data_IF_782818420467
#
_entry.id   IF_782818420467
#
_cell.length_a   1.000
_cell.length_b   1.000
_cell.length_c   1.000
_cell.angle_alpha   90.00
_cell.angle_beta   90.00
_cell.angle_gamma   90.00
#
_symmetry.space_group_name_H-M   'P 1'
#
loop_
_entity.id
_entity.type
_entity.pdbx_description
1 polymer ?
#
# COMPACT_ATOMS: atom_id res chain seq x y z
N UNK A 1 -29.99 -23.54 -37.35
CA UNK A 1 -30.56 -22.23 -36.76
C UNK A 1 -29.90 -21.71 -35.44
N UNK A 2 -28.80 -20.80 -35.18
CA UNK A 2 -28.32 -20.72 -33.81
C UNK A 2 -29.48 -20.11 -33.00
N UNK A 3 -29.52 -20.70 -32.12
CA UNK A 3 -30.76 -19.77 -31.49
C UNK A 3 -29.45 -18.99 -30.68
N UNK A 4 -29.73 -17.62 -30.70
CA UNK A 4 -29.00 -16.33 -29.86
C UNK A 4 -30.14 -16.34 -29.06
N UNK A 5 -29.63 -16.98 -27.73
CA UNK A 5 -30.21 -16.39 -25.82
C UNK A 5 -29.90 -14.95 -25.91
N UNK A 6 -31.02 -14.30 -26.00
CA UNK A 6 -30.58 -12.58 -25.41
C UNK A 6 -29.66 -12.70 -24.83
N UNK A 7 -28.77 -11.76 -24.55
CA UNK A 7 -27.87 -11.28 -23.32
C UNK A 7 -28.82 -10.35 -22.58
N UNK A 8 -28.82 -10.59 -21.35
CA UNK A 8 -29.34 -10.32 -19.72
C UNK A 8 -28.87 -8.82 -20.19
N UNK A 9 -29.72 -7.69 -20.21
CA UNK A 9 -29.31 -6.05 -20.07
C UNK A 9 -30.08 -5.69 -19.14
N UNK A 10 -28.35 -5.02 -18.13
CA UNK A 10 -28.65 -4.98 -16.72
C UNK A 10 -28.13 -3.33 -16.35
N UNK A 11 -29.29 -2.74 -15.70
CA UNK A 11 -28.71 -1.45 -15.13
C UNK A 11 -27.50 -1.60 -14.63
N UNK A 12 -26.62 -0.30 -14.94
CA UNK A 12 -25.45 -0.23 -14.15
C UNK A 12 -26.11 0.63 -13.31
N UNK A 13 -25.10 0.01 -11.76
CA UNK A 13 -25.43 1.21 -10.51
C UNK A 13 -25.02 2.44 -10.52
N UNK A 14 -23.93 2.36 -11.42
CA UNK A 14 -22.47 3.79 -11.38
C UNK A 14 -23.31 5.14 -12.01
N UNK A 15 -23.71 4.57 -13.30
CA UNK A 15 -24.16 6.00 -14.94
C UNK A 15 -25.62 5.36 -14.97
N UNK A 16 -26.29 4.21 -14.38
CA UNK A 16 -27.63 4.18 -15.14
C UNK A 16 -28.17 3.67 -16.10
N UNK A 17 -26.75 3.38 -17.41
CA UNK A 17 -26.83 2.74 -18.14
C UNK A 17 -27.43 1.60 -18.57
N UNK A 18 -27.67 0.83 -19.38
CA UNK A 18 -28.27 -0.66 -20.11
C UNK A 18 -26.81 -0.92 -20.14
N UNK A 19 -26.18 -2.13 -19.65
CA UNK A 19 -24.98 -2.69 -20.68
C UNK A 19 -25.37 -4.27 -20.73
N UNK A 20 -24.95 -4.92 -21.33
CA UNK A 20 -25.73 -6.14 -21.86
C UNK A 20 -23.96 -7.03 -21.07
N UNK A 21 -23.25 -6.58 -20.35
CA UNK A 21 -21.73 -7.36 -20.10
C UNK A 21 -21.33 -6.50 -18.35
N UNK A 22 -22.36 -6.39 -17.84
CA UNK A 22 -22.11 -5.81 -16.52
C UNK A 22 -21.51 -6.67 -15.58
N UNK A 23 -20.78 -6.23 -14.81
CA UNK A 23 -20.06 -7.13 -13.75
C UNK A 23 -20.66 -7.47 -12.83
N UNK A 24 -21.22 -8.25 -11.80
CA UNK A 24 -22.25 -8.38 -10.44
C UNK A 24 -20.65 -8.51 -9.33
N UNK A 25 -20.83 -7.58 -8.91
CA UNK A 25 -20.22 -7.08 -7.54
C UNK A 25 -20.85 -8.13 -6.28
N UNK A 26 -19.73 -8.07 -4.77
CA UNK A 26 -20.13 -9.32 -4.04
C UNK A 26 -21.54 -8.25 -3.07
N UNK A 27 -21.91 -7.29 -3.49
CA UNK A 27 -23.07 -6.76 -2.94
C UNK A 27 -24.48 -7.02 -4.03
N UNK A 28 -23.99 -7.73 -5.40
CA UNK A 28 -24.92 -8.39 -5.78
C UNK A 28 -25.49 -6.95 -6.64
N UNK A 29 -24.69 -5.57 -6.87
CA UNK A 29 -24.72 -4.50 -7.55
C UNK A 29 -24.01 -5.08 -8.37
N UNK A 30 -24.20 -4.08 -9.84
CA UNK A 30 -24.00 -4.27 -11.43
C UNK A 30 -23.30 -2.93 -12.02
N UNK A 31 -21.69 -3.42 -12.32
CA UNK A 31 -21.12 -1.71 -12.76
C UNK A 31 -21.03 -2.08 -14.24
N UNK A 32 -20.91 -1.35 -15.37
CA UNK A 32 -20.61 -1.73 -16.65
C UNK A 32 -18.93 -1.42 -16.71
N UNK A 33 -18.58 -2.04 -17.50
CA UNK A 33 -16.74 -2.48 -17.51
C UNK A 33 -16.07 -0.82 -17.37
N UNK A 34 -17.17 0.00 -18.35
CA UNK A 34 -16.50 1.53 -18.28
C UNK A 34 -16.12 2.04 -16.73
N UNK A 35 -17.70 1.36 -15.98
CA UNK A 35 -17.71 2.35 -14.63
C UNK A 35 -17.12 1.70 -13.61
N UNK A 36 -16.93 0.46 -13.90
CA UNK A 36 -16.37 -0.47 -13.03
C UNK A 36 -14.83 0.06 -13.18
N UNK A 37 -14.15 0.28 -14.42
CA UNK A 37 -12.58 0.73 -13.99
C UNK A 37 -12.28 1.73 -14.02
N UNK A 38 -13.26 2.77 -14.15
CA UNK A 38 -12.91 4.13 -13.40
C UNK A 38 -12.90 4.34 -11.77
N UNK A 39 -13.88 3.25 -11.34
CA UNK A 39 -13.65 3.36 -9.86
C UNK A 39 -12.31 2.80 -9.44
N UNK A 40 -11.88 2.12 -10.12
CA UNK A 40 -10.32 1.39 -9.66
C UNK A 40 -9.72 2.55 -10.21
N UNK A 41 -9.80 3.36 -11.12
CA UNK A 41 -8.39 4.00 -11.35
C UNK A 41 -8.58 4.94 -10.77
N UNK A 42 -9.81 5.74 -9.70
CA UNK A 42 -10.04 6.69 -8.86
C UNK A 42 -9.62 6.17 -7.71
N UNK A 43 -9.32 5.08 -7.30
CA UNK A 43 -8.76 4.43 -6.20
C UNK A 43 -7.21 4.53 -5.95
N UNK A 44 -6.93 4.19 -7.59
CA UNK A 44 -4.99 4.30 -7.44
C UNK A 44 -5.01 5.73 -7.65
N UNK A 45 -5.62 7.13 -7.11
CA UNK A 45 -5.32 8.52 -7.23
C UNK A 45 -5.66 8.78 -6.09
N UNK A 46 -6.82 8.52 -5.03
CA UNK A 46 -7.57 8.58 -3.98
C UNK A 46 -7.48 7.75 -3.45
N UNK A 47 -6.59 7.76 -1.70
CA UNK A 47 -6.24 6.66 -0.80
C UNK A 47 -7.79 6.49 0.11
N UNK A 48 -8.17 7.63 0.06
CA UNK A 48 -9.88 7.75 0.98
C UNK A 48 -10.91 6.73 0.36
N UNK A 49 -10.58 6.81 -1.17
CA UNK A 49 -11.66 5.48 -1.48
C UNK A 49 -11.20 4.23 -2.07
N UNK A 50 -9.93 3.92 -1.35
CA UNK A 50 -9.26 2.32 -1.47
C UNK A 50 -9.46 1.38 -0.27
N UNK A 51 -10.17 0.55 -0.56
CA UNK A 51 -10.14 -0.35 -1.47
C UNK A 51 -11.27 0.34 -2.21
N UNK A 52 -11.65 0.53 -4.12
CA UNK A 52 -13.15 0.58 -4.32
C UNK A 52 -14.28 -0.56 -3.28
N UNK A 53 -15.59 0.16 -2.81
CA UNK A 53 -16.02 -0.71 -2.45
C UNK A 53 -17.37 -0.28 -2.81
N UNK A 54 -18.78 -1.39 -2.82
CA UNK A 54 -19.91 -0.87 -3.01
C UNK A 54 -20.71 -1.48 -1.63
N UNK A 55 -21.46 -0.72 -1.30
CA UNK A 55 -22.25 -1.05 0.16
C UNK A 55 -21.42 -1.32 1.61
N UNK A 56 -20.56 -0.63 1.19
CA UNK A 56 -19.51 -1.09 2.19
C UNK A 56 -18.80 -2.29 2.39
N UNK A 57 -19.19 -2.42 1.19
CA UNK A 57 -18.37 -3.85 1.06
C UNK A 57 -17.27 -3.90 -0.03
N UNK A 58 -15.70 -4.07 0.09
CA UNK A 58 -14.59 -4.05 -0.60
C UNK A 58 -15.02 -5.38 -1.99
N UNK A 59 -14.62 -4.72 -2.93
CA UNK A 59 -14.56 -4.67 -4.40
C UNK A 59 -13.61 -5.56 -4.71
N UNK A 60 -13.53 -7.32 -4.34
CA UNK A 60 -11.82 -8.00 -4.45
C UNK A 60 -10.90 -7.40 -5.77
N UNK A 61 -9.98 -6.99 -6.33
CA UNK A 61 -9.36 -6.95 -7.43
C UNK A 61 -9.55 -8.07 -8.14
N UNK A 62 -9.33 -9.47 -7.36
CA UNK A 62 -9.24 -10.45 -7.92
C UNK A 62 -11.15 -10.77 -8.62
N UNK A 63 -11.84 -10.85 -7.85
CA UNK A 63 -13.27 -11.20 -8.62
C UNK A 63 -13.33 -10.50 -9.91
N UNK A 64 -12.60 -9.04 -10.31
CA UNK A 64 -13.13 -8.74 -11.25
C UNK A 64 -11.87 -7.97 -12.31
N UNK A 65 -10.73 -8.47 -12.12
CA UNK A 65 -9.28 -8.31 -12.68
C UNK A 65 -9.17 -8.56 -14.17
N UNK A 66 -10.41 -9.74 -14.78
CA UNK A 66 -10.49 -10.13 -16.04
C UNK A 66 -11.24 -8.95 -16.69
N UNK A 67 -11.82 -8.10 -16.62
CA UNK A 67 -12.60 -7.08 -17.04
C UNK A 67 -11.78 -5.87 -16.69
N UNK A 68 -11.33 -5.83 -16.62
CA UNK A 68 -10.05 -4.50 -16.08
C UNK A 68 -8.86 -4.55 -17.19
N UNK A 69 -8.11 -3.13 -17.94
CA UNK A 69 -7.52 -3.27 -18.17
C UNK A 69 -5.75 -3.92 -17.55
N UNK A 70 -5.02 -4.67 -17.83
CA UNK A 70 -4.01 -5.50 -16.89
C UNK A 70 -3.13 -4.07 -16.25
N UNK A 71 -2.91 -2.81 -16.64
CA UNK A 71 -2.23 -1.58 -16.44
C UNK A 71 -2.79 -1.47 -15.22
N UNK A 72 -4.11 -1.39 -15.12
CA UNK A 72 -5.06 -1.13 -13.60
C UNK A 72 -4.65 -2.04 -12.72
N UNK A 73 -4.92 -3.10 -13.12
CA UNK A 73 -4.82 -4.47 -12.26
C UNK A 73 -3.21 -4.53 -11.53
N UNK A 74 -2.74 -3.83 -12.27
CA UNK A 74 -0.84 -4.14 -11.95
C UNK A 74 -0.76 -3.28 -10.83
N UNK A 75 -1.17 -1.60 -11.06
CA UNK A 75 -0.76 -0.71 -10.74
C UNK A 75 -2.12 -0.93 -9.15
N UNK A 76 -3.25 -1.28 -9.12
CA UNK A 76 -3.44 -1.93 -7.93
C UNK A 76 -2.74 -2.59 -7.08
N UNK A 77 -2.52 -3.55 -7.68
CA UNK A 77 -1.57 -4.47 -6.57
C UNK A 77 -0.18 -3.67 -5.87
N UNK A 78 0.35 -2.92 -6.97
CA UNK A 78 1.22 -2.19 -6.14
C UNK A 78 0.49 -1.46 -5.74
N UNK A 79 0.00 -0.49 -5.58
CA UNK A 79 -0.79 0.68 -5.17
C UNK A 79 -1.09 0.19 -3.75
N UNK A 80 -1.92 -1.46 -3.55
CA UNK A 80 -2.36 -2.13 -2.41
C UNK A 80 -1.15 -2.26 -1.40
N UNK A 81 -0.18 -2.44 -1.85
CA UNK A 81 1.26 -2.72 -1.19
C UNK A 81 1.51 -1.11 -0.37
N UNK A 82 1.81 -0.14 -1.15
CA UNK A 82 1.89 0.85 -0.45
C UNK A 82 0.56 1.46 0.69
N UNK A 83 -0.66 1.38 0.28
CA UNK A 83 -1.47 1.69 1.38
C UNK A 83 -1.69 0.96 2.40
N UNK A 84 -1.31 -0.20 2.53
CA UNK A 84 -1.21 -1.36 3.63
C UNK A 84 -0.40 -1.27 3.98
N UNK A 85 0.75 -0.91 3.85
CA UNK A 85 2.27 0.00 4.58
C UNK A 85 2.14 1.07 5.53
N UNK A 86 2.15 0.67 6.65
CA UNK A 86 2.18 1.86 7.51
C UNK A 86 2.97 2.58 7.63
N UNK A 87 4.17 2.27 7.56
CA UNK A 87 5.32 3.11 7.52
C UNK A 87 5.89 2.94 6.12
N UNK A 88 5.34 4.13 5.59
CA UNK A 88 5.66 4.09 3.50
C UNK A 88 7.07 5.27 3.88
N UNK A 89 8.06 4.70 2.88
CA UNK A 89 9.31 5.12 2.23
C UNK A 89 8.69 5.68 1.15
N UNK A 90 9.04 6.73 0.95
CA UNK A 90 9.11 6.96 -0.60
C UNK A 90 10.75 7.59 -1.40
N UNK A 91 11.02 7.66 -2.52
CA UNK A 91 12.35 7.78 -2.51
C UNK A 91 12.09 9.44 -2.91
N UNK A 92 13.54 9.94 -1.80
CA UNK A 92 14.25 10.72 -1.55
C UNK A 92 13.72 11.95 -2.82
N UNK A 93 14.14 11.64 -4.15
CA UNK A 93 13.89 12.61 -5.70
C UNK A 93 12.78 12.96 -5.57
N UNK A 94 12.79 14.34 -5.51
CA UNK A 94 11.36 15.15 -5.59
C UNK A 94 10.52 14.45 -6.95
N UNK A 95 11.36 14.32 -7.51
CA UNK A 95 11.07 14.36 -9.07
C UNK A 95 10.49 12.51 -9.33
N UNK A 96 11.13 11.81 -8.68
CA UNK A 96 10.63 10.37 -8.75
C UNK A 96 9.68 9.79 -7.48
N UNK A 97 9.71 10.16 -6.45
CA UNK A 97 9.06 10.02 -5.43
C UNK A 97 8.26 8.57 -5.23
N UNK A 98 8.82 7.41 -5.87
CA UNK A 98 8.31 6.50 -5.94
C UNK A 98 7.91 5.82 -4.85
N UNK A 99 7.15 5.04 -4.43
CA UNK A 99 7.03 4.09 -2.98
C UNK A 99 8.48 2.79 -3.14
N UNK A 100 9.32 3.13 -1.89
CA UNK A 100 10.43 1.86 -1.69
C UNK A 100 9.48 0.43 -0.75
N UNK A 101 9.16 -0.45 -1.29
CA UNK A 101 9.09 -1.46 -0.99
C UNK A 101 9.88 -2.46 0.07
N UNK A 102 9.22 -3.03 1.48
CA UNK A 102 10.61 -3.47 2.11
C UNK A 102 11.04 -4.12 1.37
N UNK A 103 11.12 -5.08 0.86
CA UNK A 103 11.93 -5.75 -0.15
C UNK A 103 13.16 -4.92 -0.42
N UNK A 104 13.07 -4.05 -0.58
CA UNK A 104 14.23 -3.04 -0.93
C UNK A 104 15.24 -2.26 0.23
N UNK A 105 14.60 -2.54 0.99
CA UNK A 105 15.19 -1.75 2.21
C UNK A 105 16.05 -2.80 3.01
N UNK A 106 17.30 -2.33 2.52
CA UNK A 106 18.23 -2.85 3.63
C UNK A 106 19.19 -1.95 4.74
N UNK A 107 19.15 -2.51 5.93
CA UNK A 107 19.40 -2.05 7.44
C UNK A 107 18.34 -0.21 7.35
N UNK A 108 18.84 0.56 7.11
CA UNK A 108 18.21 1.93 7.05
C UNK A 108 17.94 2.45 5.76
N UNK A 109 18.36 1.83 4.28
CA UNK A 109 18.83 2.17 3.27
C UNK A 109 17.72 1.56 2.46
N UNK A 110 16.57 2.21 1.95
CA UNK A 110 16.17 2.35 0.75
C UNK A 110 16.16 2.50 -0.34
N UNK A 111 16.35 1.33 -1.29
CA UNK A 111 17.00 1.69 -2.87
C UNK A 111 15.43 1.65 -3.43
N UNK A 112 15.44 2.80 -4.11
CA UNK A 112 14.35 3.22 -5.23
C UNK A 112 14.13 2.15 -6.34
N UNK A 113 13.29 1.22 -6.84
CA UNK A 113 13.35 0.42 -8.02
C UNK A 113 13.27 1.47 -9.33
N UNK A 114 13.07 2.43 -9.00
CA UNK A 114 12.35 3.56 -10.57
C UNK A 114 13.80 3.70 -11.01
N UNK A 115 14.95 4.30 -9.85
CA UNK A 115 15.90 5.32 -10.33
C UNK A 115 16.81 5.30 -9.41
N UNK A 116 17.02 3.89 -8.47
CA UNK A 116 18.08 3.48 -7.95
C UNK A 116 19.09 4.60 -7.06
N UNK A 117 17.81 5.59 -6.93
CA UNK A 117 18.53 6.65 -5.36
C UNK A 117 18.03 5.84 -4.25
N UNK A 118 19.38 6.23 -3.44
CA UNK A 118 18.79 5.65 -2.17
C UNK A 118 18.31 6.47 -0.79
N UNK A 119 17.58 6.33 -0.45
CA UNK A 119 16.82 6.94 0.49
C UNK A 119 17.16 6.18 1.97
N UNK A 120 17.30 7.50 2.91
CA UNK A 120 17.34 6.81 4.10
C UNK A 120 16.03 7.02 5.03
N UNK A 121 15.49 5.80 5.63
CA UNK A 121 14.17 5.46 5.64
C UNK A 121 13.72 6.15 7.21
N UNK A 122 14.57 6.52 7.85
CA UNK A 122 14.52 7.78 9.05
C UNK A 122 13.71 9.00 8.94
N UNK A 123 14.96 9.77 8.32
CA UNK A 123 15.07 11.00 8.01
C UNK A 123 14.83 11.10 6.44
N UNK A 124 14.16 10.30 5.89
CA UNK A 124 13.18 10.02 4.72
C UNK A 124 13.81 11.17 3.29
N UNK A 125 15.05 11.45 3.22
CA UNK A 125 16.37 11.94 3.17
C UNK A 125 17.50 11.31 2.05
N UNK A 126 17.66 11.75 0.75
CA UNK A 126 18.69 11.13 0.33
C UNK A 126 19.85 10.34 1.08
N UNK A 127 20.08 8.69 1.00
CA UNK A 127 21.23 8.35 1.74
C UNK A 127 22.78 8.97 2.51
N UNK A 128 23.14 9.43 3.28
CA UNK A 128 24.06 9.89 3.88
C UNK A 128 24.27 9.19 4.81
N UNK A 129 26.01 8.84 5.14
CA UNK A 129 26.84 8.89 6.50
C UNK A 129 26.54 9.88 7.62
N UNK A 130 26.88 9.64 8.93
CA UNK A 130 26.04 10.00 9.99
C UNK A 130 25.22 10.59 10.28
N UNK A 131 25.02 11.46 11.27
CA UNK A 131 23.85 11.71 12.06
C UNK A 131 23.12 12.46 11.37
N UNK A 132 21.70 11.70 11.31
CA UNK A 132 20.43 12.33 10.87
C UNK A 132 20.29 13.81 11.68
N UNK A 133 20.03 14.92 10.89
CA UNK A 133 19.44 16.41 11.67
C UNK A 133 17.93 16.15 11.60
N UNK A 134 16.99 15.06 12.16
CA UNK A 134 16.19 15.12 12.19
C UNK A 134 16.12 14.51 13.77
N UNK A 135 15.80 15.35 14.76
CA UNK A 135 15.27 14.64 15.85
C UNK A 135 16.20 14.47 16.84
N UNK A 136 17.05 14.96 17.98
CA UNK A 136 18.12 14.34 18.64
C UNK A 136 17.13 13.25 19.59
N UNK A 137 15.91 13.47 19.44
CA UNK A 137 15.12 12.48 20.40
C UNK A 137 15.24 10.76 19.35
N UNK A 138 15.01 10.45 18.51
CA UNK A 138 15.33 9.42 17.45
C UNK A 138 16.44 8.60 17.93
N UNK A 139 17.20 9.49 17.83
CA UNK A 139 18.69 9.39 17.94
C UNK A 139 19.08 8.11 19.19
N UNK A 140 18.90 8.81 20.12
CA UNK A 140 19.08 8.15 21.42
C UNK A 140 18.13 6.46 21.68
N UNK A 141 16.83 6.65 21.01
CA UNK A 141 15.87 5.45 21.05
C UNK A 141 16.33 4.42 20.54
N UNK A 142 17.53 4.78 19.11
CA UNK A 142 17.97 4.26 18.41
C UNK A 142 19.25 3.31 18.73
N UNK A 143 20.01 4.44 19.16
CA UNK A 143 21.93 3.80 20.13
C UNK A 143 21.29 2.93 20.79
N UNK A 144 19.90 3.58 22.00
CA UNK A 144 19.19 2.04 23.06
C UNK A 144 19.24 0.86 21.96
N UNK A 145 18.94 0.90 21.10
CA UNK A 145 18.06 -0.02 19.99
C UNK A 145 19.05 -1.04 19.91
N UNK A 146 20.26 -0.38 19.38
CA UNK A 146 21.89 -0.86 18.96
C UNK A 146 22.52 -1.54 19.90
N UNK A 147 22.44 -0.89 21.02
CA UNK A 147 23.02 -1.53 22.28
C UNK A 147 22.38 -2.93 22.96
N UNK A 148 20.91 -2.91 23.02
CA UNK A 148 20.14 -3.85 22.92
C UNK A 148 19.78 -4.54 22.33
N UNK A 149 20.40 -4.50 21.00
CA UNK A 149 20.12 -6.01 19.96
C UNK A 149 18.69 -5.41 19.64
N UNK A 150 18.21 -4.85 19.40
CA UNK A 150 16.72 -4.85 19.19
C UNK A 150 16.92 -4.43 17.67
N UNK A 151 15.60 -5.04 17.18
CA UNK A 151 15.92 -4.90 15.59
C UNK A 151 14.01 -3.87 14.85
N UNK A 152 13.92 -4.04 14.09
CA UNK A 152 12.84 -3.07 13.80
C UNK A 152 12.28 -4.69 12.81
N UNK A 153 10.87 -4.86 13.59
CA UNK A 153 10.36 -5.48 12.73
C UNK A 153 9.87 -5.26 11.41
N UNK A 154 10.37 -6.31 10.41
CA UNK A 154 9.67 -6.22 8.89
C UNK A 154 8.24 -5.75 8.92
N UNK A 155 6.77 -5.91 9.27
CA UNK A 155 6.05 -5.63 8.95
C UNK A 155 5.30 -4.12 9.09
N UNK A 156 6.31 -3.96 10.47
CA UNK A 156 5.37 -2.15 11.27
C UNK A 156 6.37 -1.42 11.34
N UNK A 157 7.72 -1.76 11.19
CA UNK A 157 8.93 -1.12 12.03
C UNK A 157 8.79 -0.99 13.10
N UNK A 158 8.39 -1.07 13.99
CA UNK A 158 8.56 -1.07 15.67
C UNK A 158 9.65 -1.82 16.06
N UNK A 159 10.78 -1.03 16.94
CA UNK A 159 11.42 -1.92 17.67
C UNK A 159 10.99 -2.82 18.12
N UNK A 160 12.01 -3.91 18.26
CA UNK A 160 11.12 -5.32 18.94
C UNK A 160 12.48 -5.60 19.25
N UNK A 161 12.15 -6.37 20.63
CA UNK A 161 13.35 -7.22 21.66
C UNK A 161 13.07 -8.55 21.25
N UNK A 162 14.24 -9.24 20.81
CA UNK A 162 14.44 -10.92 20.39
C UNK A 162 15.24 -11.41 21.62
N UNK A 163 14.38 -12.25 22.64
CA UNK A 163 14.40 -13.07 23.45
C UNK A 163 14.94 -14.19 23.25
N UNK A 164 16.17 -14.65 23.90
CA UNK A 164 16.55 -16.16 23.79
C UNK A 164 15.77 -17.04 22.97
N UNK A 165 16.06 -17.19 21.68
CA UNK A 165 16.20 -18.10 20.86
C UNK A 165 14.95 -18.51 20.47
N UNK A 166 13.77 -18.17 20.79
CA UNK A 166 11.94 -18.02 20.62
C UNK A 166 11.54 -16.85 19.99
N UNK A 167 10.41 -17.42 18.94
CA UNK A 167 10.15 -16.06 18.44
C UNK A 167 8.99 -15.42 19.33
N UNK A 168 9.39 -15.05 20.27
CA UNK A 168 8.74 -14.35 21.24
C UNK A 168 8.92 -12.84 21.09
N UNK A 169 7.96 -11.96 20.69
CA UNK A 169 8.06 -10.86 19.91
C UNK A 169 7.60 -10.21 21.38
N UNK A 170 8.25 -9.02 22.20
CA UNK A 170 8.02 -8.10 22.86
C UNK A 170 8.00 -7.23 22.06
N UNK A 171 6.78 -6.42 21.95
CA UNK A 171 6.47 -4.95 21.50
C UNK A 171 6.94 -4.44 22.53
N UNK A 172 8.10 -3.22 22.62
CA UNK A 172 8.38 -2.35 23.46
C UNK A 172 7.32 -1.51 22.98
N UNK A 173 6.16 -1.21 24.14
CA UNK A 173 5.36 -0.17 24.25
C UNK A 173 5.76 0.90 24.02
N UNK A 174 5.36 1.31 22.71
CA UNK A 174 5.82 3.12 22.17
C UNK A 174 5.70 3.94 22.85
N UNK A 175 7.51 4.19 23.22
CA UNK A 175 7.73 5.64 23.66
C UNK A 175 6.94 6.65 22.78
N UNK A 176 6.15 7.00 23.26
CA UNK A 176 4.97 7.69 23.25
C UNK A 176 5.75 9.58 23.71
N UNK A 177 6.30 9.68 22.51
CA UNK A 177 6.56 11.48 22.54
C UNK A 177 5.13 11.70 23.04
N UNK A 178 4.39 12.31 23.93
CA UNK A 178 3.44 13.27 24.71
C UNK A 178 3.80 14.66 24.26
N UNK A 179 3.65 15.16 23.61
CA UNK A 179 3.77 16.40 22.69
C UNK A 179 3.05 17.36 23.97
N UNK A 180 3.63 17.98 24.78
CA UNK A 180 3.15 19.82 25.00
C UNK A 180 2.99 20.58 24.15
#
# INVERSE_FOLDING_TARGET
MAITTPTPQVVCTSCGDVSSNAIQVPCSHHYCPTCLEQFFELALKDQSVFPPSCCSRAIPIASVSSFLKPVVVETFEKKKIEFETRYKVYCSSKRCSTFIPQSNIVKDIGTCPKCNVKTHTLCKSKAHAGKCLRDESIEEVLDLARENYWQRCYKCWALIAIIDGCAAVELISAITVERD
#
